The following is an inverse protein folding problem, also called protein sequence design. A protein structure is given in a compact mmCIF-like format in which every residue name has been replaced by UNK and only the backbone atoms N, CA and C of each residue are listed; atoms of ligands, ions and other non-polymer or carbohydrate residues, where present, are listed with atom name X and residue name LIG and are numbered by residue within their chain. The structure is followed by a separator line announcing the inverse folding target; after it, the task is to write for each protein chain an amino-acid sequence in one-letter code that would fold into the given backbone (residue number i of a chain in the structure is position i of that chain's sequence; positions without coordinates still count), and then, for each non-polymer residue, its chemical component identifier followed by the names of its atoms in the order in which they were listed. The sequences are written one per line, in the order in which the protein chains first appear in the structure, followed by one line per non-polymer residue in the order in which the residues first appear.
data_IF_518475083913
#
_entry.id   IF_518475083913
#
_cell.length_a   1.000
_cell.length_b   1.000
_cell.length_c   1.000
_cell.angle_alpha   90.00
_cell.angle_beta   90.00
_cell.angle_gamma   90.00
#
_symmetry.space_group_name_H-M   'P 1'
#
loop_
_entity.id
_entity.type
_entity.pdbx_description
1 polymer ?
#
# COMPACT_ATOMS: atom_id res chain seq x y z
N UNK A 1 7.16 -0.02 18.14
CA UNK A 1 7.32 -1.17 16.97
C UNK A 1 6.47 -2.21 16.66
N UNK A 2 6.01 -1.81 15.30
CA UNK A 2 4.32 -2.62 15.19
C UNK A 2 5.21 -3.93 14.78
N UNK A 3 4.37 -5.27 15.34
CA UNK A 3 5.08 -6.65 15.04
C UNK A 3 4.78 -6.84 13.60
N UNK A 4 5.27 -6.59 12.46
CA UNK A 4 5.27 -7.07 11.12
C UNK A 4 4.92 -8.61 10.95
N UNK A 5 3.65 -9.08 10.88
CA UNK A 5 3.72 -10.49 10.69
C UNK A 5 4.02 -10.94 9.40
N UNK A 6 5.26 -11.52 8.76
CA UNK A 6 5.26 -11.77 7.64
C UNK A 6 4.59 -13.04 7.39
N UNK A 7 3.32 -12.85 7.26
CA UNK A 7 2.33 -14.27 6.85
C UNK A 7 2.93 -13.79 5.24
N UNK A 8 3.97 -14.72 4.36
CA UNK A 8 4.35 -15.36 3.63
C UNK A 8 3.81 -16.38 2.89
N UNK A 9 2.18 -15.77 2.17
CA UNK A 9 1.54 -16.00 1.39
C UNK A 9 2.08 -17.05 0.36
N UNK A 10 2.71 -18.20 0.21
CA UNK A 10 3.29 -19.49 -0.76
C UNK A 10 1.50 -20.01 -1.11
N UNK A 11 1.38 -18.49 -2.27
CA UNK A 11 0.43 -19.34 -3.00
C UNK A 11 1.11 -19.91 -4.12
N UNK A 12 1.26 -21.35 -3.99
CA UNK A 12 2.20 -22.13 -5.08
C UNK A 12 1.41 -22.33 -6.70
N UNK A 13 2.19 -21.57 -7.23
CA UNK A 13 1.99 -21.70 -8.76
C UNK A 13 2.49 -22.83 -9.09
N UNK A 14 1.79 -24.06 -9.12
CA UNK A 14 1.80 -25.36 -9.90
C UNK A 14 0.94 -24.87 -11.07
N UNK A 15 2.00 -24.23 -12.22
CA UNK A 15 1.88 -24.85 -13.11
C UNK A 15 2.52 -25.48 -14.15
N UNK A 16 2.52 -26.89 -14.68
CA UNK A 16 3.25 -28.06 -14.82
C UNK A 16 3.91 -27.33 -15.64
N UNK A 17 5.12 -28.30 -16.28
CA UNK A 17 5.92 -28.20 -16.87
C UNK A 17 4.88 -29.14 -18.44
N UNK A 18 5.51 -28.29 -19.86
CA UNK A 18 4.95 -28.94 -20.65
C UNK A 18 7.03 -28.66 -21.99
N UNK A 19 7.51 -29.61 -21.26
CA UNK A 19 8.83 -29.36 -21.86
C UNK A 19 8.65 -31.15 -22.42
N UNK A 20 8.33 -31.43 -23.25
CA UNK A 20 7.72 -32.40 -24.12
C UNK A 20 8.64 -32.50 -25.70
N UNK A 21 9.34 -32.20 -26.02
CA UNK A 21 10.14 -32.17 -26.67
C UNK A 21 11.33 -32.80 -27.25
N UNK A 22 11.52 -33.94 -28.06
CA UNK A 22 13.41 -33.81 -28.60
C UNK A 22 13.35 -35.30 -28.37
N UNK A 23 12.63 -36.18 -28.79
CA UNK A 23 13.25 -37.68 -28.45
C UNK A 23 13.92 -38.00 -30.64
N UNK A 24 14.22 -36.68 -31.11
CA UNK A 24 14.29 -36.40 -32.44
C UNK A 24 15.18 -35.38 -32.93
N UNK A 25 16.43 -36.10 -33.73
CA UNK A 25 17.37 -34.73 -34.12
C UNK A 25 18.99 -35.17 -33.73
N UNK A 26 19.28 -36.56 -33.67
CA UNK A 26 20.49 -37.00 -33.96
C UNK A 26 20.66 -36.60 -35.80
N UNK A 27 21.36 -36.45 -36.55
CA UNK A 27 21.64 -36.13 -37.68
C UNK A 27 20.72 -34.57 -38.22
N UNK A 28 21.71 -33.14 -38.02
CA UNK A 28 22.34 -32.36 -39.35
C UNK A 28 22.81 -31.44 -38.98
N UNK A 29 24.14 -30.90 -39.15
CA UNK A 29 24.95 -30.21 -39.47
C UNK A 29 24.37 -29.26 -40.10
N UNK A 30 23.88 -28.36 -40.32
CA UNK A 30 23.86 -27.11 -40.96
C UNK A 30 23.63 -25.73 -40.84
N UNK A 31 24.20 -24.93 -41.20
CA UNK A 31 23.53 -23.14 -40.92
C UNK A 31 23.57 -22.98 -39.62
N UNK A 32 24.87 -21.92 -39.04
CA UNK A 32 25.21 -21.29 -37.97
C UNK A 32 24.11 -19.89 -38.21
N UNK A 33 23.12 -19.87 -37.97
CA UNK A 33 21.75 -19.22 -38.25
C UNK A 33 20.81 -18.95 -37.84
N UNK A 34 20.91 -19.00 -36.01
CA UNK A 34 19.68 -18.10 -35.46
C UNK A 34 20.20 -18.02 -34.02
N UNK A 35 21.01 -16.55 -34.06
CA UNK A 35 20.64 -16.10 -32.16
C UNK A 35 19.45 -16.34 -31.97
N UNK A 36 19.66 -17.35 -30.91
CA UNK A 36 18.77 -17.92 -30.12
C UNK A 36 18.50 -16.27 -28.83
N UNK A 37 17.59 -16.03 -29.29
CA UNK A 37 17.14 -14.05 -28.75
C UNK A 37 16.81 -14.85 -27.63
N UNK A 38 17.28 -15.76 -26.61
CA UNK A 38 16.90 -15.66 -24.76
C UNK A 38 16.15 -14.10 -24.91
N UNK A 39 14.54 -14.54 -25.10
CA UNK A 39 14.40 -13.27 -24.10
C UNK A 39 13.85 -13.74 -22.85
N UNK A 40 14.86 -13.72 -22.04
CA UNK A 40 15.05 -13.57 -20.38
C UNK A 40 13.29 -13.05 -20.28
N UNK A 41 12.47 -13.63 -20.25
CA UNK A 41 11.16 -12.56 -19.59
C UNK A 41 11.26 -12.87 -18.09
N UNK A 42 11.67 -11.68 -17.75
CA UNK A 42 12.09 -11.21 -16.28
C UNK A 42 10.72 -10.90 -15.76
N UNK A 43 10.23 -11.96 -15.36
CA UNK A 43 9.05 -11.52 -14.68
C UNK A 43 8.93 -10.70 -13.70
N UNK A 44 7.60 -9.57 -13.66
CA UNK A 44 8.64 -8.76 -12.15
C UNK A 44 8.16 -9.20 -10.71
N UNK A 45 9.15 -8.79 -10.17
CA UNK A 45 8.72 -9.30 -8.93
C UNK A 45 7.58 -8.73 -8.19
N UNK A 46 6.89 -9.65 -7.37
CA UNK A 46 5.62 -9.37 -6.72
C UNK A 46 5.46 -9.26 -5.60
N UNK A 47 5.44 -8.21 -4.49
CA UNK A 47 5.71 -8.61 -3.10
C UNK A 47 4.19 -7.88 -2.69
N UNK A 48 3.80 -9.09 -1.00
CA UNK A 48 2.68 -8.68 -0.73
C UNK A 48 2.95 -8.67 0.65
N UNK A 49 2.63 -7.24 1.55
CA UNK A 49 2.93 -6.98 2.86
C UNK A 49 1.41 -6.74 3.28
N UNK A 50 1.26 -7.44 4.87
CA UNK A 50 0.03 -7.23 5.73
C UNK A 50 0.62 -6.59 6.65
N UNK A 51 -0.36 -5.58 7.28
CA UNK A 51 -0.02 -5.08 8.69
C UNK A 51 -1.24 -4.52 9.02
N UNK A 52 -1.44 -4.41 10.38
CA UNK A 52 -2.25 -3.74 11.51
C UNK A 52 -2.35 -2.51 11.19
N UNK A 53 -2.99 -1.24 10.62
CA UNK A 53 -2.81 -0.01 10.69
C UNK A 53 -3.99 0.55 11.10
N UNK A 54 -4.63 1.77 11.39
CA UNK A 54 -5.96 2.23 12.20
C UNK A 54 -6.56 1.51 12.22
N UNK A 55 -6.58 0.25 12.82
CA UNK A 55 -7.32 -0.33 13.18
C UNK A 55 -7.81 -1.46 13.03
N UNK A 56 -7.64 -1.59 11.32
CA UNK A 56 -7.75 -2.42 10.53
C UNK A 56 -6.62 -3.33 9.92
N UNK A 57 -6.91 -4.10 8.88
CA UNK A 57 -6.21 -5.18 8.66
C UNK A 57 -5.64 -4.60 6.84
N UNK A 58 -4.30 -3.97 6.54
CA UNK A 58 -3.68 -3.19 5.82
C UNK A 58 -3.04 -3.83 4.50
N UNK A 59 -3.53 -4.01 3.50
CA UNK A 59 -2.73 -4.94 2.75
C UNK A 59 -2.03 -4.07 1.12
N UNK A 60 -0.20 -4.19 1.15
CA UNK A 60 0.05 -3.45 0.18
C UNK A 60 1.05 -4.86 -1.09
N UNK A 61 0.09 -4.32 -2.21
CA UNK A 61 0.64 -5.13 -3.33
C UNK A 61 1.49 -4.46 -4.35
N UNK A 62 2.76 -4.72 -4.23
CA UNK A 62 3.86 -3.56 -5.49
C UNK A 62 4.18 -5.01 -6.05
N UNK A 63 4.31 -4.36 -7.51
CA UNK A 63 4.51 -4.77 -8.48
C UNK A 63 6.11 -4.06 -9.16
N UNK A 64 7.27 -4.74 -9.34
CA UNK A 64 8.30 -4.28 -9.86
C UNK A 64 9.49 -4.80 -10.33
N UNK A 65 10.21 -4.35 -11.26
CA UNK A 65 11.17 -5.49 -12.17
C UNK A 65 12.13 -5.80 -11.58
N UNK A 66 12.80 -5.00 -10.17
CA UNK A 66 13.55 -5.05 -9.12
C UNK A 66 13.09 -5.60 -7.82
N UNK A 67 13.43 -6.55 -7.15
CA UNK A 67 13.01 -7.20 -5.93
C UNK A 67 12.93 -6.21 -4.98
N UNK A 68 14.31 -5.85 -4.99
CA UNK A 68 14.74 -4.83 -3.95
C UNK A 68 13.90 -3.38 -3.81
N UNK A 69 13.86 -3.06 -5.27
CA UNK A 69 12.47 -1.70 -5.12
C UNK A 69 11.06 -1.99 -4.97
N UNK A 70 10.78 -3.61 -4.81
CA UNK A 70 9.16 -3.57 -4.58
C UNK A 70 9.29 -3.91 -3.17
N UNK A 71 10.43 -4.63 -2.37
CA UNK A 71 10.66 -4.32 -1.05
C UNK A 71 10.37 -2.77 -0.54
N UNK A 72 11.37 -2.03 -1.11
CA UNK A 72 11.66 -0.31 -0.63
C UNK A 72 10.48 0.27 -0.88
N UNK A 73 9.96 0.01 -1.65
CA UNK A 73 7.98 0.77 -2.04
C UNK A 73 7.43 0.23 -1.01
N UNK A 74 7.16 -1.15 -0.96
CA UNK A 74 6.06 -1.50 -0.14
C UNK A 74 6.13 -1.02 1.36
N UNK A 75 7.55 -1.19 1.92
CA UNK A 75 8.16 -0.67 3.30
C UNK A 75 7.74 0.62 3.30
N UNK A 76 7.85 1.62 2.24
CA UNK A 76 7.97 3.33 2.28
C UNK A 76 6.19 3.31 2.49
N UNK A 77 5.38 2.76 1.56
CA UNK A 77 3.77 3.03 1.68
C UNK A 77 2.91 2.24 3.11
N UNK A 78 3.86 1.17 3.98
CA UNK A 78 3.50 0.96 5.18
C UNK A 78 3.63 1.89 6.20
N UNK A 79 5.14 2.75 5.89
CA UNK A 79 5.35 3.67 6.53
C UNK A 79 5.21 4.90 6.84
N UNK A 80 4.39 5.25 5.61
CA UNK A 80 3.54 6.61 5.15
C UNK A 80 2.03 6.02 5.93
N UNK A 81 1.80 5.35 5.99
CA UNK A 81 0.42 4.90 6.55
C UNK A 81 0.57 5.18 8.05
N UNK A 82 1.57 4.38 9.02
CA UNK A 82 2.13 4.50 10.14
C UNK A 82 2.06 6.27 10.79
N UNK A 83 2.71 6.84 9.57
CA UNK A 83 2.86 8.11 9.77
C UNK A 83 1.03 9.33 9.72
N UNK A 84 0.66 8.71 8.71
CA UNK A 84 -0.28 9.42 8.89
C UNK A 84 -1.57 8.60 9.98
N UNK A 85 -1.30 7.58 10.52
CA UNK A 85 -2.19 7.61 11.64
C UNK A 85 -2.11 8.09 12.99
N UNK A 86 -0.42 8.13 13.16
CA UNK A 86 0.32 8.83 13.99
C UNK A 86 -0.47 10.64 14.42
N UNK A 87 -0.89 10.90 13.04
CA UNK A 87 -1.78 12.49 12.89
C UNK A 87 -2.50 12.17 12.70
N UNK A 88 -3.39 11.25 12.31
CA UNK A 88 -5.18 11.50 12.01
C UNK A 88 -5.85 10.30 13.14
N UNK A 89 -5.19 9.46 13.96
CA UNK A 89 -6.18 8.64 15.03
C UNK A 89 -6.49 9.62 16.11
N UNK A 90 -7.44 8.91 16.35
CA UNK A 90 -8.58 9.52 17.42
C UNK A 90 -8.35 8.75 18.68
N UNK A 91 -7.66 7.74 18.51
CA UNK A 91 -7.62 6.48 19.43
C UNK A 91 -6.28 6.32 20.41
N UNK A 92 -5.12 7.26 19.18
CA UNK A 92 -3.51 7.22 19.64
C UNK A 92 -3.85 8.80 20.57
N UNK A 93 -3.73 8.76 21.38
CA UNK A 93 -3.27 10.02 22.37
C UNK A 93 -2.67 11.49 22.25
N UNK A 94 -1.58 10.68 21.74
CA UNK A 94 -0.30 11.58 21.32
C UNK A 94 -0.43 12.02 19.78
N UNK A 95 -1.43 11.39 18.96
CA UNK A 95 -1.60 12.03 17.87
C UNK A 95 -2.17 13.96 17.88
N UNK A 96 -1.98 14.22 16.98
CA UNK A 96 -2.45 15.78 16.06
C UNK A 96 -3.87 16.12 16.76
N UNK A 97 -4.43 15.34 15.79
CA UNK A 97 -5.75 15.19 16.02
C UNK A 97 -6.66 15.14 17.16
N UNK A 98 -6.45 13.78 18.38
CA UNK A 98 -6.78 13.46 19.19
C UNK A 98 -6.41 14.71 20.55
N UNK A 99 -5.33 15.35 20.61
CA UNK A 99 -4.18 17.04 20.69
C UNK A 99 -5.95 18.31 20.72
N UNK A 100 -5.97 17.54 19.52
CA UNK A 100 -7.08 18.66 19.29
C UNK A 100 -8.32 18.59 19.53
N UNK A 101 -8.79 17.48 19.58
CA UNK A 101 -9.83 17.14 19.90
C UNK A 101 -10.28 17.49 21.91
N UNK A 102 -8.98 17.44 22.22
CA UNK A 102 -9.19 17.86 23.94
C UNK A 102 -9.52 19.71 23.95
N UNK A 103 -9.14 19.96 23.10
CA UNK A 103 -8.74 21.64 23.65
C UNK A 103 -9.87 22.22 23.98
N UNK A 104 -10.82 23.20 24.60
CA UNK A 104 -12.11 23.90 24.52
C UNK A 104 -12.02 24.60 23.26
N UNK A 105 -13.38 24.59 23.01
CA UNK A 105 -14.19 24.79 21.39
C UNK A 105 -13.89 26.47 21.60
N UNK A 106 -13.59 27.19 20.40
CA UNK A 106 -13.55 28.18 20.38
C UNK A 106 -12.05 28.87 20.25
N UNK A 107 -11.39 28.39 20.65
CA UNK A 107 -10.09 28.54 20.90
C UNK A 107 -9.10 28.32 19.52
N UNK A 108 -8.34 29.79 19.26
CA UNK A 108 -7.53 29.89 17.59
C UNK A 108 -6.77 28.75 18.15
N UNK A 109 -6.27 27.69 17.33
CA UNK A 109 -5.34 26.48 17.58
C UNK A 109 -4.45 26.03 16.53
N UNK A 110 -2.97 26.40 16.30
CA UNK A 110 -2.06 26.63 15.13
C UNK A 110 -1.89 24.65 15.41
N UNK A 111 -2.49 24.11 13.85
CA UNK A 111 -2.11 22.81 13.68
C UNK A 111 -1.44 22.24 12.58
N UNK A 112 -1.32 21.24 12.40
CA UNK A 112 -0.14 21.07 11.25
C UNK A 112 -0.83 21.79 10.12
N UNK A 113 0.00 21.78 9.24
CA UNK A 113 -0.83 21.90 7.78
C UNK A 113 -1.22 21.06 7.20
N UNK A 114 -1.00 19.80 6.88
CA UNK A 114 -1.48 19.15 6.53
C UNK A 114 -2.73 18.67 7.31
N UNK A 115 -2.97 18.26 8.26
CA UNK A 115 -3.83 18.55 8.77
C UNK A 115 -5.47 19.43 8.94
N UNK A 116 -4.75 20.79 8.48
CA UNK A 116 -5.63 21.86 8.34
C UNK A 116 -5.54 21.59 7.05
N UNK A 117 -4.80 21.42 5.92
CA UNK A 117 -5.72 20.96 4.61
C UNK A 117 -6.42 19.92 4.55
N UNK A 118 -6.19 19.08 5.04
CA UNK A 118 -7.27 17.58 5.18
C UNK A 118 -8.76 18.25 6.08
N UNK A 119 -8.77 18.94 7.19
CA UNK A 119 -10.02 19.50 7.34
C UNK A 119 -10.54 20.60 6.69
N UNK A 120 -10.34 21.58 5.89
CA UNK A 120 -10.95 21.72 4.77
C UNK A 120 -11.31 21.38 3.82
N UNK A 121 -9.99 20.39 3.20
CA UNK A 121 -11.05 19.55 2.58
C UNK A 121 -12.61 18.81 3.07
N UNK A 122 -12.71 18.22 4.17
CA UNK A 122 -13.42 17.99 4.57
C UNK A 122 -14.40 18.72 4.62
N UNK A 123 -13.98 20.09 5.21
CA UNK A 123 -15.66 21.02 4.98
C UNK A 123 -16.14 21.08 3.76
N UNK A 124 -15.41 21.43 2.73
CA UNK A 124 -15.92 21.55 1.24
C UNK A 124 -16.55 20.61 0.85
N UNK A 125 -16.50 19.11 1.42
CA UNK A 125 -17.23 17.63 1.02
C UNK A 125 -18.42 18.25 1.59
N UNK A 126 -18.42 18.43 3.04
CA UNK A 126 -20.00 18.61 3.65
C UNK A 126 -20.42 19.64 3.11
N UNK A 127 -20.12 21.08 2.71
CA UNK A 127 -20.85 22.07 2.14
C UNK A 127 -21.52 21.38 0.36
N UNK A 128 -20.38 20.64 -0.64
CA UNK A 128 -21.22 20.05 -1.56
C UNK A 128 -22.31 18.82 -1.39
N UNK A 129 -22.52 18.46 -0.10
CA UNK A 129 -23.14 17.37 0.27
C UNK A 129 -24.10 18.08 1.43
N UNK A 130 -24.60 19.34 1.24
CA UNK A 130 -25.66 19.92 2.19
C UNK A 130 -25.73 19.14 3.72
N UNK A 131 -24.45 18.78 4.00
CA UNK A 131 -24.67 18.66 5.35
C UNK A 131 -24.43 16.74 5.49
N UNK A 132 -24.63 16.00 4.29
CA UNK A 132 -24.93 14.45 4.44
C UNK A 132 -23.67 14.16 4.78
N UNK A 133 -22.42 14.60 4.74
CA UNK A 133 -21.24 14.32 5.74
C UNK A 133 -20.74 14.80 6.55
N UNK A 134 -20.75 14.99 7.57
CA UNK A 134 -20.19 15.47 9.01
C UNK A 134 -19.40 15.16 9.83
N UNK A 135 -18.17 15.64 9.34
CA UNK A 135 -16.92 15.12 9.90
C UNK A 135 -16.61 15.33 11.18
N UNK A 136 -17.45 16.31 11.65
CA UNK A 136 -17.64 17.04 13.30
C UNK A 136 -19.35 15.78 13.29
N UNK A 137 -19.14 14.50 13.86
CA UNK A 137 -20.43 13.85 14.23
C UNK A 137 -21.12 14.92 16.02
N UNK A 138 -22.03 15.58 15.64
CA UNK A 138 -22.92 15.78 16.16
C UNK A 138 -24.35 16.18 16.14
N UNK A 139 -25.04 14.72 15.77
CA UNK A 139 -26.45 15.19 15.76
C UNK A 139 -26.80 14.77 17.11
N UNK A 140 -27.09 16.23 18.51
CA UNK A 140 -27.87 15.49 19.21
C UNK A 140 -29.30 16.41 18.87
N UNK A 141 -30.54 16.05 18.71
CA UNK A 141 -31.30 16.39 18.90
C UNK A 141 -32.12 17.80 19.97
#
# INVERSE_FOLDING_TARGET
MIPFCSAQNQTMNHWKAAVGCGLFCALMLSSSGLTNLLIAQESPAEIQRTSMLMGTRATVQVYAEDRAEAVAASDAVLQEIARVEALLSTWIPDSELSRINRLPIDIPTTMDPELQALACRAKSVECRNRGGLQPRGRCTD
#
